data_IF_991420216304
#
_entry.id   IF_991420216304
#
_cell.length_a   1.000
_cell.length_b   1.000
_cell.length_c   1.000
_cell.angle_alpha   90.00
_cell.angle_beta   90.00
_cell.angle_gamma   90.00
#
_symmetry.space_group_name_H-M   'P 1'
#
loop_
_entity.id
_entity.type
_entity.pdbx_description
1 polymer ?
#
# COMPACT_ATOMS: atom_id res chain seq x y z
N UNK A 1 4.38 10.13 -14.91
CA UNK A 1 3.81 8.14 -14.86
C UNK A 1 5.05 7.83 -14.09
N UNK A 2 5.03 7.48 -13.44
CA UNK A 2 6.32 6.48 -12.76
C UNK A 2 6.47 5.30 -13.27
N UNK A 3 5.43 4.86 -14.31
CA UNK A 3 5.06 3.18 -14.81
C UNK A 3 4.53 3.60 -16.25
N UNK A 4 4.80 4.46 -17.16
CA UNK A 4 4.03 4.30 -18.30
C UNK A 4 2.79 4.52 -18.39
N UNK A 5 1.97 4.50 -16.98
CA UNK A 5 0.79 3.80 -17.19
C UNK A 5 -0.21 5.14 -17.24
N UNK A 6 -1.53 5.22 -17.96
CA UNK A 6 -2.17 5.70 -18.11
C UNK A 6 -2.91 6.76 -16.84
N UNK A 7 -2.97 7.87 -16.72
CA UNK A 7 -4.46 8.23 -15.00
C UNK A 7 -5.60 7.58 -15.46
N UNK A 8 -5.65 7.77 -16.67
CA UNK A 8 -7.55 6.96 -16.70
C UNK A 8 -7.27 5.68 -16.81
N UNK A 9 -6.65 4.82 -17.14
CA UNK A 9 -6.59 3.24 -16.40
C UNK A 9 -7.61 3.12 -15.73
N UNK A 10 -8.35 1.87 -16.69
CA UNK A 10 -9.33 1.02 -15.28
C UNK A 10 -8.95 0.15 -14.45
N UNK A 11 -9.70 0.48 -13.37
CA UNK A 11 -9.02 0.01 -12.18
C UNK A 11 -10.27 -0.15 -10.92
N UNK A 12 -9.76 -0.46 -9.98
CA UNK A 12 -10.36 -0.70 -8.94
C UNK A 12 -11.73 -0.08 -8.64
N UNK A 13 -11.37 1.30 -9.22
CA UNK A 13 -13.24 2.07 -9.09
C UNK A 13 -13.79 1.72 -10.00
N UNK A 14 -13.33 1.20 -10.95
CA UNK A 14 -14.75 0.83 -11.97
C UNK A 14 -15.30 -0.17 -11.28
N UNK A 15 -14.65 -1.27 -11.15
CA UNK A 15 -15.24 -2.59 -10.36
C UNK A 15 -16.31 -2.25 -9.38
N UNK A 16 -15.57 -1.90 -8.47
CA UNK A 16 -16.35 -0.93 -7.63
C UNK A 16 -18.17 -0.48 -7.74
N UNK A 17 -17.82 0.55 -8.96
CA UNK A 17 -19.23 0.89 -9.27
C UNK A 17 -19.83 -0.43 -9.82
N UNK A 18 -19.58 -1.08 -10.90
CA UNK A 18 -19.94 -2.26 -11.71
C UNK A 18 -18.98 -3.17 -11.70
N UNK A 19 -19.46 -4.28 -11.42
CA UNK A 19 -18.83 -5.86 -10.77
C UNK A 19 -18.46 -6.39 -12.05
N UNK A 20 -18.93 -6.14 -13.09
CA UNK A 20 -19.03 -6.59 -14.79
C UNK A 20 -18.24 -5.79 -15.64
N UNK A 21 -16.91 -6.66 -16.30
CA UNK A 21 -16.71 -7.92 -16.15
C UNK A 21 -15.93 -8.72 -15.35
N UNK A 22 -15.89 -7.95 -13.72
CA UNK A 22 -15.33 -8.33 -13.39
C UNK A 22 -14.03 -7.84 -12.83
N UNK A 23 -13.19 -8.07 -11.55
CA UNK A 23 -11.83 -7.12 -11.28
C UNK A 23 -10.44 -8.08 -11.92
N UNK A 24 -10.77 -8.95 -12.20
CA UNK A 24 -9.47 -9.67 -13.01
C UNK A 24 -9.67 -9.14 -14.20
N UNK A 25 -10.63 -8.63 -15.12
CA UNK A 25 -10.01 -7.82 -16.79
C UNK A 25 -9.64 -6.73 -16.49
N UNK A 26 -9.14 -6.16 -15.40
CA UNK A 26 -8.50 -4.83 -15.12
C UNK A 26 -6.99 -4.80 -14.62
N UNK A 27 -6.73 -6.45 -13.78
CA UNK A 27 -5.82 -6.96 -13.67
C UNK A 27 -4.34 -6.57 -14.56
N UNK A 28 -3.16 -6.39 -14.18
CA UNK A 28 -2.13 -5.76 -15.16
C UNK A 28 -1.02 -6.27 -14.43
N UNK A 29 -0.28 -7.20 -15.32
CA UNK A 29 1.29 -7.34 -15.23
C UNK A 29 2.02 -6.47 -15.65
N UNK A 30 2.94 -5.76 -14.77
CA UNK A 30 4.01 -4.78 -14.70
C UNK A 30 5.08 -4.84 -15.10
N UNK A 31 5.61 -5.83 -14.46
CA UNK A 31 7.05 -6.70 -14.26
C UNK A 31 7.49 -7.95 -15.26
N UNK A 32 8.19 -7.91 -16.56
CA UNK A 32 8.31 -8.72 -17.23
C UNK A 32 9.04 -9.73 -16.59
N UNK A 33 9.84 -9.32 -15.85
CA UNK A 33 10.67 -10.71 -14.49
C UNK A 33 10.20 -10.80 -13.88
N UNK A 34 9.24 -10.73 -13.30
CA UNK A 34 8.01 -11.35 -12.05
C UNK A 34 6.30 -11.34 -12.78
N UNK A 35 6.89 -12.56 -13.50
CA UNK A 35 5.20 -13.17 -13.77
C UNK A 35 3.95 -13.63 -12.93
N UNK A 36 4.29 -13.54 -11.53
CA UNK A 36 3.50 -14.05 -10.79
C UNK A 36 3.25 -12.47 -10.03
N UNK A 37 3.85 -11.12 -10.00
CA UNK A 37 3.41 -9.48 -10.03
C UNK A 37 2.34 -9.36 -10.55
N UNK A 38 1.04 -9.19 -10.20
CA UNK A 38 -0.20 -8.70 -11.05
C UNK A 38 -0.69 -7.41 -9.94
N UNK A 39 -1.33 -6.39 -10.39
CA UNK A 39 -1.49 -5.02 -9.84
C UNK A 39 -2.71 -4.80 -11.02
N UNK A 40 -3.70 -4.41 -9.66
CA UNK A 40 -4.92 -3.88 -9.88
C UNK A 40 -4.64 -2.33 -9.51
N UNK A 41 -4.91 -1.76 -10.53
CA UNK A 41 -4.76 -0.19 -10.04
C UNK A 41 -5.81 0.25 -9.65
N UNK A 42 -6.07 1.90 -8.63
CA UNK A 42 -7.41 2.46 -8.48
C UNK A 42 -8.68 2.95 -8.96
N UNK A 43 -7.64 2.90 -10.39
CA UNK A 43 -8.82 3.41 -11.96
C UNK A 43 -8.74 5.03 -11.60
N UNK A 44 -10.02 5.46 -12.07
CA UNK A 44 -10.40 7.01 -11.97
C UNK A 44 -11.10 7.40 -10.43
N UNK A 45 -10.40 8.36 -9.53
CA UNK A 45 -11.05 9.02 -8.52
C UNK A 45 -12.69 9.07 -8.67
N UNK A 46 -13.45 8.12 -8.18
CA UNK A 46 -15.02 8.66 -7.79
C UNK A 46 -15.29 9.15 -6.96
N UNK A 47 -16.37 10.04 -7.07
CA UNK A 47 -16.60 10.84 -5.94
C UNK A 47 -17.46 11.06 -4.67
N UNK A 48 -17.28 9.57 -4.58
CA UNK A 48 -18.05 8.72 -3.35
C UNK A 48 -16.95 7.55 -2.92
N UNK A 49 -15.80 7.69 -2.82
CA UNK A 49 -15.21 6.18 -2.77
C UNK A 49 -15.16 5.60 -1.48
N UNK A 50 -15.54 6.10 -0.21
CA UNK A 50 -16.07 5.14 1.28
C UNK A 50 -17.69 4.48 0.89
N UNK A 51 -18.40 5.47 -0.07
CA UNK A 51 -19.82 4.34 -0.64
C UNK A 51 -19.42 3.48 -0.95
N UNK A 52 -18.24 3.53 -2.00
CA UNK A 52 -17.68 2.41 -3.26
C UNK A 52 -17.01 0.97 -2.06
N UNK A 53 -16.09 1.70 -1.56
CA UNK A 53 -15.71 0.68 -0.62
C UNK A 53 -16.56 -0.21 0.53
N UNK A 54 -17.73 0.44 0.91
CA UNK A 54 -18.43 -0.12 1.75
C UNK A 54 -19.61 -0.70 0.89
N UNK A 55 -19.71 -1.25 -0.03
CA UNK A 55 -20.87 -1.73 -1.18
C UNK A 55 -20.73 -3.24 -1.35
N UNK A 56 -19.42 -3.91 -0.88
CA UNK A 56 -19.34 -5.25 -0.50
C UNK A 56 -18.82 -5.71 -1.61
N UNK A 57 -18.26 -5.05 -2.85
CA UNK A 57 -17.26 -5.49 -3.96
C UNK A 57 -16.03 -5.58 -4.17
N UNK A 58 -15.78 -5.22 -2.90
CA UNK A 58 -14.39 -5.05 -2.40
C UNK A 58 -14.03 -6.23 -1.50
N UNK A 59 -15.55 -6.42 -0.31
CA UNK A 59 -14.76 -7.41 0.33
C UNK A 59 -14.85 -8.75 -0.64
N UNK A 60 -15.81 -9.03 -1.89
CA UNK A 60 -15.90 -10.14 -2.82
C UNK A 60 -14.36 -10.17 -3.70
N UNK A 61 -14.07 -8.77 -3.57
CA UNK A 61 -12.69 -8.84 -4.93
C UNK A 61 -11.57 -9.77 -3.77
N UNK A 62 -12.06 -9.52 -2.60
CA UNK A 62 -10.65 -9.79 -1.66
C UNK A 62 -10.57 -11.06 -1.15
N UNK A 63 -12.20 -11.85 -1.18
CA UNK A 63 -12.60 -13.60 -0.83
C UNK A 63 -11.90 -14.14 -2.04
N UNK A 64 -12.35 -13.87 -3.55
CA UNK A 64 -12.31 -14.58 -4.52
C UNK A 64 -10.27 -14.36 -5.12
N UNK A 65 -9.86 -13.10 -4.82
CA UNK A 65 -8.25 -13.15 -4.71
C UNK A 65 -7.79 -13.79 -3.48
N UNK A 66 -8.11 -14.30 -2.73
CA UNK A 66 -7.25 -15.00 -1.57
C UNK A 66 -7.42 -16.56 -1.81
N UNK A 67 -8.03 -16.71 -2.97
CA UNK A 67 -8.97 -18.13 -3.82
C UNK A 67 -7.09 -18.71 -4.91
N UNK A 68 -6.51 -17.49 -5.44
CA UNK A 68 -5.44 -17.28 -6.34
C UNK A 68 -3.86 -16.62 -6.47
N UNK A 69 -3.70 -15.95 -4.91
CA UNK A 69 -2.58 -15.43 -5.07
C UNK A 69 -2.13 -15.41 -3.27
N UNK A 70 -1.17 -16.19 -3.18
CA UNK A 70 -0.71 -16.39 -2.13
C UNK A 70 -0.93 -15.46 -1.14
N UNK A 71 -0.27 -13.94 -1.12
CA UNK A 71 -0.14 -12.49 -0.98
C UNK A 71 -0.76 -11.47 -1.69
N UNK A 72 -1.71 -10.69 -1.09
CA UNK A 72 -2.53 -9.47 -1.02
C UNK A 72 -2.10 -8.29 -0.77
N UNK A 73 -1.62 -7.45 -1.51
CA UNK A 73 -1.41 -6.18 -0.64
C UNK A 73 -2.17 -5.05 -1.12
N UNK A 74 -2.51 -4.31 -0.22
CA UNK A 74 -3.78 -3.22 -0.66
C UNK A 74 -3.20 -2.22 0.01
N UNK A 75 -2.91 -1.27 -0.98
CA UNK A 75 -1.78 0.02 -0.25
C UNK A 75 -2.88 1.36 -0.36
N UNK A 76 -3.16 1.44 1.25
CA UNK A 76 -4.04 2.25 1.28
C UNK A 76 -3.41 3.45 2.01
N UNK A 77 -4.52 4.74 1.18
CA UNK A 77 -3.94 6.65 1.99
C UNK A 77 -3.29 6.68 3.36
N UNK A 78 -3.06 7.21 4.09
CA UNK A 78 -2.75 7.35 5.64
C UNK A 78 -3.91 7.34 6.46
N UNK A 79 -4.19 6.56 7.44
CA UNK A 79 -5.53 5.90 8.31
C UNK A 79 -5.67 7.45 8.87
N UNK A 80 -4.41 8.55 9.50
CA UNK A 80 -4.85 9.18 10.05
C UNK A 80 -5.42 10.88 9.46
N UNK A 81 -5.21 10.16 8.23
CA UNK A 81 -6.21 11.42 7.25
C UNK A 81 -7.84 11.34 6.72
N UNK A 82 -7.96 9.59 6.49
CA UNK A 82 -8.70 9.22 5.77
C UNK A 82 -9.22 7.63 6.77
N UNK A 83 -10.77 8.06 6.80
CA UNK A 83 -11.22 7.20 7.41
C UNK A 83 -11.59 5.78 6.76
N UNK A 84 -11.84 6.02 5.29
CA UNK A 84 -11.78 4.69 3.96
C UNK A 84 -11.16 3.47 4.43
N UNK A 85 -9.59 3.74 5.22
CA UNK A 85 -8.66 2.68 4.95
C UNK A 85 -9.53 1.69 6.52
N UNK A 86 -10.03 2.46 7.09
CA UNK A 86 -11.02 1.49 8.43
C UNK A 86 -12.52 0.63 7.90
N UNK A 87 -12.69 1.01 6.87
CA UNK A 87 -13.80 0.27 6.30
C UNK A 87 -13.45 -0.97 5.69
N UNK A 88 -12.02 -1.07 5.30
CA UNK A 88 -11.37 -2.51 4.73
C UNK A 88 -10.40 -2.90 5.94
N UNK A 89 -10.29 -2.37 6.57
CA UNK A 89 -8.68 -3.16 7.46
C UNK A 89 -9.62 -4.30 8.36
N UNK A 90 -10.93 -4.73 8.63
CA UNK A 90 -11.02 -6.23 8.89
C UNK A 90 -10.87 -7.30 8.16
N UNK A 91 -10.91 -6.62 6.69
CA UNK A 91 -10.44 -8.05 5.74
C UNK A 91 -8.96 -7.89 5.67
N UNK A 92 -7.87 -7.38 6.22
CA UNK A 92 -6.33 -7.69 6.33
C UNK A 92 -6.25 -8.99 7.60
N UNK A 93 -5.42 -9.53 7.22
CA UNK A 93 -4.72 -10.58 7.91
C UNK A 93 -3.77 -10.01 9.04
N UNK A 94 -3.30 -8.53 8.13
CA UNK A 94 -2.30 -8.22 9.33
C UNK A 94 -2.15 -6.66 8.48
N UNK A 95 -1.44 -5.79 9.37
CA UNK A 95 -1.18 -4.28 9.10
C UNK A 95 -0.15 -3.57 9.05
N UNK A 96 0.65 -3.14 8.45
CA UNK A 96 1.89 -2.50 8.05
C UNK A 96 1.52 -0.79 7.93
N UNK A 97 1.95 -0.03 9.47
CA UNK A 97 2.04 1.16 9.38
C UNK A 97 3.29 1.73 8.85
N UNK A 98 3.35 2.18 7.93
CA UNK A 98 4.90 2.47 7.57
C UNK A 98 4.78 4.27 8.18
N UNK A 99 6.02 4.80 8.94
CA UNK A 99 6.21 5.78 9.69
C UNK A 99 7.77 6.22 8.71
N UNK A 100 7.59 7.74 8.48
CA UNK A 100 9.28 7.76 7.84
C UNK A 100 9.92 9.10 8.88
N UNK A 101 11.21 8.35 9.27
CA UNK A 101 12.08 8.76 10.21
C UNK A 101 12.41 10.90 9.78
N UNK A 102 11.92 11.50 11.17
CA UNK A 102 12.19 13.05 10.68
C UNK A 102 11.18 13.38 10.15
N UNK A 103 10.18 12.83 9.78
CA UNK A 103 9.23 13.20 8.91
C UNK A 103 7.52 13.21 9.67
N UNK A 104 8.03 11.94 9.72
CA UNK A 104 6.17 11.60 10.99
C UNK A 104 6.28 11.94 11.85
N UNK A 105 5.35 12.53 12.27
CA UNK A 105 5.26 13.62 13.55
C UNK A 105 4.63 12.03 14.75
N UNK A 106 5.38 12.49 15.75
CA UNK A 106 5.13 11.36 16.92
C UNK A 106 4.10 11.20 17.33
N UNK A 107 3.41 12.71 17.66
CA UNK A 107 1.88 12.30 17.65
C UNK A 107 1.34 11.54 17.35
N UNK A 108 1.63 11.09 16.28
CA UNK A 108 0.63 10.24 15.44
C UNK A 108 0.66 8.51 15.90
N UNK A 109 2.01 8.36 16.55
CA UNK A 109 2.25 6.74 16.83
C UNK A 109 0.68 6.35 17.90
N UNK A 110 1.07 7.21 19.24
CA UNK A 110 -0.31 6.90 20.06
C UNK A 110 -1.56 6.88 19.19
N UNK A 111 -1.89 7.66 17.95
CA UNK A 111 -3.21 7.24 17.61
C UNK A 111 -3.71 5.52 16.43
N UNK A 112 -2.28 5.40 16.12
CA UNK A 112 -2.31 4.19 15.53
C UNK A 112 -2.23 3.28 16.42
N UNK A 113 -1.60 3.08 17.53
CA UNK A 113 -1.40 2.33 18.58
C UNK A 113 -3.01 2.32 19.40
N UNK A 114 -4.12 3.00 19.37
CA UNK A 114 -5.49 2.92 19.76
C UNK A 114 -6.29 2.61 18.86
N UNK A 115 -5.76 2.49 17.50
CA UNK A 115 -6.23 1.41 16.70
C UNK A 115 -6.55 0.49 16.59
N UNK A 116 -5.17 -0.49 16.33
CA UNK A 116 -4.02 -1.45 16.93
C UNK A 116 -5.35 -2.10 18.38
N UNK A 117 -5.05 -1.48 19.56
CA UNK A 117 -5.82 -2.07 20.71
C UNK A 117 -7.23 -1.83 20.69
N UNK A 118 -7.98 -1.26 19.63
CA UNK A 118 -9.25 -1.46 19.77
C UNK A 118 -9.72 -2.32 18.59
N UNK A 119 -8.58 -3.07 17.87
CA UNK A 119 -8.86 -4.08 16.92
C UNK A 119 -9.30 -3.64 15.51
N UNK A 120 -9.58 -2.54 15.43
CA UNK A 120 -9.72 -1.67 14.22
C UNK A 120 -8.42 -1.73 13.54
N UNK A 121 -7.22 -2.17 13.76
CA UNK A 121 -6.35 -2.55 12.94
C UNK A 121 -5.81 -3.93 13.46
N UNK A 122 -5.68 -4.86 12.40
CA UNK A 122 -5.14 -5.90 12.73
C UNK A 122 -3.97 -6.35 12.80
N UNK A 123 -3.31 -7.01 13.84
CA UNK A 123 -1.84 -7.77 13.90
C UNK A 123 -0.97 -6.39 13.11
N UNK A 124 -1.25 -4.81 13.79
CA UNK A 124 -0.20 -4.28 13.39
C UNK A 124 0.94 -4.43 13.63
N UNK A 125 1.58 -3.74 12.76
CA UNK A 125 3.36 -3.53 13.43
C UNK A 125 3.85 -2.31 12.57
N UNK A 126 4.85 -1.80 12.62
CA UNK A 126 5.32 -0.60 12.23
C UNK A 126 6.84 -1.02 10.92
N UNK A 127 7.05 -0.08 9.95
CA UNK A 127 8.02 -0.19 9.04
C UNK A 127 8.24 1.18 8.81
N UNK A 128 10.04 1.81 9.49
CA UNK A 128 10.54 2.93 9.75
C UNK A 128 11.16 2.81 8.34
N UNK A 129 10.71 3.97 7.44
CA UNK A 129 11.23 3.60 6.31
C UNK A 129 12.45 5.37 6.37
N UNK A 130 13.36 5.76 5.27
CA UNK A 130 13.85 7.16 5.33
C UNK A 130 15.53 7.24 6.54
N UNK A 131 15.33 5.95 6.86
CA UNK A 131 16.37 6.31 7.82
C UNK A 131 17.67 6.33 7.30
N UNK A 132 18.61 7.69 7.63
CA UNK A 132 19.66 7.86 7.47
C UNK A 132 20.72 6.77 7.78
N UNK A 133 21.57 6.15 7.24
CA UNK A 133 22.77 5.91 7.72
C UNK A 133 23.80 6.83 7.44
N UNK A 134 24.04 7.08 9.47
CA UNK A 134 25.40 7.98 10.33
C UNK A 134 26.62 7.24 10.08
N UNK A 135 27.40 7.37 9.10
CA UNK A 135 28.18 6.51 8.93
C UNK A 135 29.27 7.36 9.88
N UNK A 136 29.24 7.59 11.27
CA UNK A 136 30.07 7.71 12.63
C UNK A 136 29.26 7.04 13.46
N UNK A 137 29.31 6.10 13.87
CA UNK A 137 30.34 5.44 14.98
C UNK A 137 30.66 3.82 14.77
N UNK A 138 31.73 4.00 14.52
CA UNK A 138 32.56 2.48 14.66
C UNK A 138 32.35 1.37 15.44
N UNK A 139 31.35 0.43 15.17
CA UNK A 139 31.79 -0.75 14.99
C UNK A 139 31.42 -1.80 14.21
N UNK A 140 32.85 -1.92 13.55
CA UNK A 140 32.63 -3.36 12.46
C UNK A 140 32.39 -3.93 12.90
N UNK A 141 30.84 -4.42 12.91
CA UNK A 141 30.31 -5.72 12.79
C UNK A 141 30.67 -6.19 10.77
N UNK A 142 31.00 -7.07 10.09
CA UNK A 142 31.53 -7.28 8.91
C UNK A 142 30.19 -8.38 9.03
N UNK A 143 29.42 -8.28 8.43
CA UNK A 143 28.25 -8.88 7.26
C UNK A 143 27.92 -8.39 5.69
N UNK A 144 29.20 -8.67 5.43
CA UNK A 144 28.59 -8.45 3.62
C UNK A 144 27.63 -9.06 2.97
N UNK A 145 26.75 -8.12 2.48
CA UNK A 145 26.45 -8.53 1.23
C UNK A 145 25.96 -7.04 1.23
N UNK A 146 26.58 -7.22 -0.41
CA UNK A 146 26.73 -5.76 -0.64
C UNK A 146 25.71 -6.02 -2.15
N UNK A 147 24.48 -5.77 -1.88
CA UNK A 147 23.42 -5.21 -3.18
C UNK A 147 23.57 -3.71 -3.34
N UNK A 148 24.30 -3.04 -4.34
CA UNK A 148 24.78 -1.68 -5.01
C UNK A 148 23.31 -1.58 -5.77
N UNK A 149 22.03 -1.23 -5.37
CA UNK A 149 21.08 -0.25 -6.29
C UNK A 149 21.46 1.35 -5.65
N UNK A 150 21.89 1.79 -7.00
CA UNK A 150 21.81 2.70 -7.00
C UNK A 150 20.92 4.16 -7.74
N UNK A 151 19.84 4.33 -7.36
CA UNK A 151 19.28 5.07 -7.48
C UNK A 151 18.59 6.70 -7.35
N UNK A 152 19.50 7.21 -8.59
CA UNK A 152 19.89 8.70 -8.31
C UNK A 152 18.65 9.11 -8.36
N UNK A 153 18.19 10.34 -7.50
CA UNK A 153 17.46 11.04 -7.41
C UNK A 153 18.51 12.40 -7.35
N UNK A 154 18.24 13.12 -9.02
CA UNK A 154 18.14 14.65 -9.64
C UNK A 154 17.74 15.56 -8.27
N UNK A 155 18.66 16.03 -7.54
CA UNK A 155 17.76 17.38 -7.06
C UNK A 155 17.76 18.40 -8.14
N UNK A 156 16.97 18.84 -8.63
CA UNK A 156 17.21 20.13 -9.63
C UNK A 156 16.97 21.57 -8.45
N UNK A 157 18.00 22.17 -7.90
CA UNK A 157 17.80 23.35 -7.36
C UNK A 157 17.79 24.40 -8.88
N UNK A 158 16.36 25.48 -9.19
CA UNK A 158 17.19 26.90 -9.23
C UNK A 158 15.38 27.24 -8.82
#
# INVERSE_FOLDING_TARGET
SYMGIPKNQVGLSNYLIDSSPGWKSSVMKVFDKQPNHEILFSGAIPPNPAHLLANGNFETLIREAKLLYDYIIVDLAPTILVTDTLLVAHLADATICVVRANHTEKKLVPFSQDLSKSKRLVNMTYVINGIKENRSYGYKYNYGYNYGYNYGYGDTDT
#
